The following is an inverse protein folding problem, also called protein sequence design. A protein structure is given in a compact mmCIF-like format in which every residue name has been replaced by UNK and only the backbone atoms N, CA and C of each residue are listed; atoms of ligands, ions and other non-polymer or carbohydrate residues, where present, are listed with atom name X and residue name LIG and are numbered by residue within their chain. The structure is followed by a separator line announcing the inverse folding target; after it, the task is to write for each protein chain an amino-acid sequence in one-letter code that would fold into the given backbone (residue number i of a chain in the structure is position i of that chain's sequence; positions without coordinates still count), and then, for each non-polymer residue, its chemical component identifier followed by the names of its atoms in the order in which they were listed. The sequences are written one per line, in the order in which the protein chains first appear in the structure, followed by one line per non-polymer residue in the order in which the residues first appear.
data_IF_779259886474
#
_entry.id   IF_779259886474
#
_cell.length_a   1.000
_cell.length_b   1.000
_cell.length_c   1.000
_cell.angle_alpha   90.00
_cell.angle_beta   90.00
_cell.angle_gamma   90.00
#
_symmetry.space_group_name_H-M   'P 1'
#
loop_
_entity.id
_entity.type
_entity.pdbx_description
1 polymer ?
#
# COMPACT_ATOMS: atom_id res chain seq x y z
N UNK A 1 18.38 -44.03 47.05
CA UNK A 1 18.96 -42.69 46.46
C UNK A 1 18.05 -42.78 45.12
N UNK A 2 17.54 -41.72 45.09
CA UNK A 2 17.11 -40.78 43.78
C UNK A 2 16.34 -39.61 44.35
N UNK A 3 16.53 -38.80 44.96
CA UNK A 3 15.78 -37.48 45.25
C UNK A 3 16.04 -36.39 44.20
N UNK A 4 15.08 -36.33 43.22
CA UNK A 4 14.79 -35.71 41.61
C UNK A 4 15.16 -34.42 41.97
N UNK A 5 16.09 -34.27 40.93
CA UNK A 5 16.86 -32.87 40.43
C UNK A 5 15.70 -31.78 39.82
N UNK A 6 14.57 -32.14 39.62
CA UNK A 6 12.92 -31.47 39.38
C UNK A 6 13.30 -29.91 39.10
N UNK A 7 13.30 -29.97 40.89
CA UNK A 7 12.48 -28.40 41.43
C UNK A 7 13.31 -27.48 40.72
N UNK A 8 14.57 -27.23 39.77
CA UNK A 8 15.28 -26.05 38.70
C UNK A 8 14.52 -25.61 37.76
N UNK A 9 14.16 -26.86 36.68
CA UNK A 9 13.34 -26.94 35.60
C UNK A 9 12.10 -26.80 35.91
N UNK A 10 11.78 -27.21 36.76
CA UNK A 10 10.28 -26.52 37.21
C UNK A 10 9.75 -25.24 37.37
N UNK A 11 10.74 -24.51 37.97
CA UNK A 11 10.45 -23.37 38.64
C UNK A 11 11.37 -22.44 37.45
N UNK A 12 12.12 -22.23 36.47
CA UNK A 12 12.29 -21.60 35.26
C UNK A 12 11.23 -21.94 34.28
N UNK A 13 10.80 -23.05 34.50
CA UNK A 13 9.43 -23.17 33.00
C UNK A 13 8.35 -22.26 33.64
N UNK A 14 7.69 -21.96 35.23
CA UNK A 14 6.85 -21.09 35.69
C UNK A 14 7.51 -19.66 34.92
N UNK A 15 8.71 -18.85 35.46
CA UNK A 15 9.04 -17.85 35.07
C UNK A 15 8.79 -17.74 33.59
N UNK A 16 9.59 -18.61 32.88
CA UNK A 16 9.22 -18.28 31.18
C UNK A 16 7.94 -18.46 30.94
N UNK A 17 7.01 -19.24 31.41
CA UNK A 17 5.90 -19.08 31.05
C UNK A 17 5.10 -17.80 31.65
N UNK A 18 5.18 -17.10 33.06
CA UNK A 18 4.54 -15.96 33.38
C UNK A 18 5.30 -14.33 32.54
N UNK A 19 6.37 -14.34 32.29
CA UNK A 19 7.30 -13.89 30.93
C UNK A 19 6.72 -13.88 29.82
N UNK A 20 5.97 -15.18 29.20
CA UNK A 20 5.56 -15.27 27.95
C UNK A 20 3.92 -14.39 27.86
N UNK A 21 3.22 -14.86 29.02
CA UNK A 21 2.25 -14.53 29.46
C UNK A 21 1.54 -12.73 29.85
N UNK A 22 2.82 -12.33 30.08
CA UNK A 22 2.56 -10.66 30.09
C UNK A 22 3.31 -9.74 29.04
N UNK A 23 4.30 -10.27 28.70
CA UNK A 23 5.20 -9.66 27.41
C UNK A 23 4.51 -10.12 25.97
N UNK A 24 3.68 -11.39 25.78
CA UNK A 24 3.35 -11.57 24.43
C UNK A 24 2.14 -10.33 24.21
N UNK A 25 0.83 -10.54 25.21
CA UNK A 25 -0.14 -9.34 24.71
C UNK A 25 0.29 -8.30 24.78
N UNK A 26 1.52 -7.36 25.66
CA UNK A 26 2.12 -6.26 25.19
C UNK A 26 2.56 -6.32 24.27
N UNK A 27 3.61 -6.83 23.67
CA UNK A 27 4.56 -6.87 22.37
C UNK A 27 3.08 -6.73 21.12
N UNK A 28 1.56 -7.59 21.32
CA UNK A 28 0.73 -7.54 20.26
C UNK A 28 0.47 -6.28 20.28
N UNK A 29 0.10 -5.91 21.74
CA UNK A 29 -0.70 -4.33 21.44
C UNK A 29 0.17 -3.31 20.87
N UNK A 30 1.33 -3.73 21.42
CA UNK A 30 2.21 -1.96 20.76
C UNK A 30 2.94 -2.42 19.73
N UNK A 31 3.28 -3.44 18.96
CA UNK A 31 4.35 -3.85 18.10
C UNK A 31 3.65 -4.21 16.97
N UNK A 32 3.24 -5.57 17.03
CA UNK A 32 1.96 -6.14 15.83
C UNK A 32 0.76 -5.15 15.42
N UNK A 33 0.15 -5.02 16.54
CA UNK A 33 -1.10 -4.41 15.95
C UNK A 33 -1.22 -2.21 16.36
N UNK A 34 -0.23 -2.28 15.42
CA UNK A 34 -0.20 -0.57 15.50
C UNK A 34 -0.99 -0.06 14.91
N UNK A 35 -1.03 1.22 14.65
CA UNK A 35 -1.81 1.76 13.36
C UNK A 35 -1.33 1.61 12.73
N UNK A 36 -2.06 1.81 11.31
CA UNK A 36 -1.62 1.24 9.43
C UNK A 36 -2.12 2.24 9.08
N UNK A 37 -1.21 3.10 8.10
CA UNK A 37 -1.64 4.17 7.09
C UNK A 37 -1.73 3.83 5.76
N UNK A 38 -2.90 3.64 5.65
CA UNK A 38 -3.46 3.44 4.23
C UNK A 38 -3.58 4.58 3.26
N UNK A 39 -2.47 4.51 2.13
CA UNK A 39 -3.08 6.04 1.11
C UNK A 39 -4.26 5.50 0.01
N UNK A 40 -5.08 6.06 -0.19
CA UNK A 40 -6.35 6.08 -0.64
C UNK A 40 -6.36 7.20 -2.07
N UNK A 41 -6.73 6.77 -2.91
CA UNK A 41 -7.09 7.95 -4.27
C UNK A 41 -8.62 7.63 -4.14
N UNK A 42 -8.53 8.73 -4.86
CA UNK A 42 -10.29 8.90 -5.04
C UNK A 42 -11.10 7.94 -6.20
N UNK A 43 -12.05 6.71 -5.68
CA UNK A 43 -12.77 5.93 -6.39
C UNK A 43 -11.99 4.59 -6.14
N UNK A 44 -11.18 4.65 -5.03
CA UNK A 44 -10.36 3.22 -4.49
C UNK A 44 -11.46 2.36 -3.74
N UNK A 45 -11.40 0.87 -3.84
CA UNK A 45 -11.69 0.33 -3.19
C UNK A 45 -11.12 -0.58 -2.47
N UNK A 46 -10.63 -0.66 -1.16
CA UNK A 46 -9.77 -1.75 -1.00
C UNK A 46 -9.80 -2.35 0.64
N UNK A 47 -9.77 -3.60 0.79
CA UNK A 47 -10.08 -4.22 2.10
C UNK A 47 -8.17 -4.12 3.04
N UNK A 48 -8.84 -3.45 3.93
CA UNK A 48 -8.01 -3.09 5.01
C UNK A 48 -7.80 -4.10 6.18
N UNK A 49 -7.21 -4.81 5.62
CA UNK A 49 -6.83 -6.55 6.45
C UNK A 49 -5.14 -6.27 7.29
N UNK A 50 -4.38 -5.52 6.77
CA UNK A 50 -3.06 -5.33 7.57
C UNK A 50 -3.14 -4.86 9.30
N UNK A 51 -2.66 -5.57 9.94
CA UNK A 51 -2.48 -5.75 11.52
C UNK A 51 -3.55 -5.13 12.01
N UNK A 52 -4.94 -6.14 11.72
CA UNK A 52 -5.31 -6.50 12.45
C UNK A 52 -6.68 -7.76 12.68
N UNK A 53 -6.65 -8.22 13.81
CA UNK A 53 -6.74 -9.34 14.41
C UNK A 53 -8.50 -9.45 14.56
N UNK A 54 -9.47 -10.30 14.37
CA UNK A 54 -10.15 -10.35 14.86
C UNK A 54 -10.47 -11.56 16.67
N UNK A 55 -9.22 -11.83 16.45
CA UNK A 55 -8.99 -12.26 18.16
C UNK A 55 -8.53 -11.51 19.00
N UNK A 56 -7.86 -10.11 18.65
CA UNK A 56 -7.33 -9.05 19.83
C UNK A 56 -7.82 -7.94 19.24
N UNK A 57 -8.38 -7.65 18.23
CA UNK A 57 -9.34 -6.85 17.79
C UNK A 57 -11.24 -7.00 18.47
N UNK A 58 -11.65 -5.95 18.76
CA UNK A 58 -13.22 -6.26 19.11
C UNK A 58 -13.55 -5.39 17.72
N UNK A 59 -12.72 -4.07 17.27
CA UNK A 59 -13.54 -3.85 15.91
C UNK A 59 -12.66 -2.93 15.56
N UNK A 60 -12.35 -2.43 14.58
CA UNK A 60 -11.53 -1.31 13.65
C UNK A 60 -12.02 -0.31 13.46
N UNK A 61 -11.03 0.99 14.10
CA UNK A 61 -11.66 2.80 13.91
C UNK A 61 -10.67 2.81 12.48
N UNK A 62 -11.65 3.51 11.67
CA UNK A 62 -10.79 4.34 10.58
C UNK A 62 -11.03 5.80 10.34
N UNK A 63 -10.24 6.67 10.17
CA UNK A 63 -10.07 8.02 10.43
C UNK A 63 -9.19 8.37 9.34
N UNK A 64 -10.15 9.24 8.24
CA UNK A 64 -9.55 9.80 6.82
C UNK A 64 -9.95 11.30 6.99
N UNK A 65 -9.39 12.47 6.24
CA UNK A 65 -9.70 13.56 6.28
C UNK A 65 -10.98 14.03 5.03
N UNK A 66 -11.21 13.32 3.70
CA UNK A 66 -11.79 12.69 3.05
C UNK A 66 -12.86 11.91 3.48
N UNK A 67 -14.43 11.97 2.88
CA UNK A 67 -15.60 11.42 3.45
C UNK A 67 -15.39 9.78 2.46
N UNK A 68 -15.66 8.70 3.42
CA UNK A 68 -16.07 7.36 2.96
C UNK A 68 -16.73 6.53 3.21
N UNK A 69 -16.99 5.60 2.17
CA UNK A 69 -17.66 4.17 2.83
C UNK A 69 -16.96 2.89 3.35
N UNK A 70 -17.21 2.21 4.48
CA UNK A 70 -16.92 1.24 4.97
C UNK A 70 -17.97 0.19 5.16
N UNK A 71 -17.27 -1.19 4.76
CA UNK A 71 -18.57 -2.28 4.52
C UNK A 71 -17.40 -3.22 5.31
N UNK A 72 -18.33 -4.30 6.49
CA UNK A 72 -17.41 -5.39 6.93
C UNK A 72 -18.03 -6.33 6.36
N UNK A 73 -17.21 -7.33 5.79
CA UNK A 73 -17.17 -8.28 4.61
C UNK A 73 -16.31 -9.69 5.53
N UNK A 74 -17.31 -10.95 4.85
CA UNK A 74 -16.90 -12.31 5.60
C UNK A 74 -16.02 -12.91 4.61
N UNK A 75 -15.03 -13.65 4.85
CA UNK A 75 -14.54 -14.46 3.41
C UNK A 75 -15.59 -15.58 3.17
N UNK A 76 -16.15 -15.98 2.26
CA UNK A 76 -17.24 -16.93 1.75
C UNK A 76 -16.78 -16.96 0.28
N UNK A 77 -17.43 -18.36 0.02
CA UNK A 77 -17.21 -18.83 -1.25
C UNK A 77 -17.49 -18.17 -2.82
N UNK A 78 -18.88 -16.98 -2.37
CA UNK A 78 -19.33 -16.97 -3.37
C UNK A 78 -18.20 -15.15 -3.94
N UNK A 79 -18.44 -14.78 -5.17
CA UNK A 79 -17.94 -13.63 -5.29
C UNK A 79 -18.41 -12.29 -5.05
N UNK A 80 -17.47 -11.73 -4.06
CA UNK A 80 -18.12 -10.18 -3.20
C UNK A 80 -17.83 -8.81 -4.42
N UNK A 81 -17.06 -9.01 -5.23
CA UNK A 81 -17.17 -8.05 -6.14
C UNK A 81 -17.69 -8.04 -7.73
N UNK A 82 -18.29 -6.58 -7.73
CA UNK A 82 -18.78 -6.58 -8.97
C UNK A 82 -18.29 -5.58 -9.65
N UNK A 83 -18.65 -5.43 -11.23
CA UNK A 83 -18.52 -4.19 -11.84
C UNK A 83 -18.68 -3.14 -11.28
N UNK A 84 -18.56 -1.97 -11.73
CA UNK A 84 -18.77 -0.84 -11.38
C UNK A 84 -19.97 -0.88 -12.24
N UNK A 85 -20.02 -0.96 -13.71
CA UNK A 85 -21.21 -0.93 -14.26
C UNK A 85 -20.79 1.15 -15.41
N UNK A 86 -19.69 1.09 -15.13
CA UNK A 86 -19.48 2.67 -15.55
C UNK A 86 -18.02 2.44 -15.90
N UNK A 87 -17.62 3.27 -17.13
CA UNK A 87 -16.14 3.62 -17.25
C UNK A 87 -15.88 4.92 -16.27
N UNK A 88 -14.82 5.10 -15.56
CA UNK A 88 -14.70 6.42 -15.08
C UNK A 88 -13.15 7.25 -15.72
N UNK A 89 -13.50 8.26 -16.26
CA UNK A 89 -12.14 9.25 -16.59
C UNK A 89 -11.67 10.06 -15.88
N UNK A 90 -10.43 9.92 -15.74
CA UNK A 90 -9.66 10.85 -15.17
C UNK A 90 -8.35 11.40 -16.14
N UNK A 91 -8.36 13.04 -15.85
CA UNK A 91 -7.49 13.36 -16.92
C UNK A 91 -5.92 13.87 -16.01
N UNK A 92 -4.84 13.30 -16.35
CA UNK A 92 -3.74 13.87 -15.64
C UNK A 92 -2.90 15.21 -16.63
N UNK A 93 -2.48 15.82 -16.33
CA UNK A 93 -1.69 17.04 -16.90
C UNK A 93 -0.44 17.45 -16.21
N UNK A 94 0.90 16.92 -16.46
CA UNK A 94 2.08 16.41 -15.43
C UNK A 94 3.31 17.56 -16.79
N UNK A 95 4.13 17.96 -15.84
CA UNK A 95 5.35 19.11 -16.38
C UNK A 95 6.72 18.09 -15.70
N UNK A 96 7.13 17.21 -16.64
CA UNK A 96 7.96 16.48 -15.96
C UNK A 96 9.30 17.12 -16.57
N UNK A 97 9.90 17.41 -15.96
CA UNK A 97 11.25 18.25 -16.02
C UNK A 97 12.24 17.53 -16.53
N UNK A 98 13.87 17.16 -16.99
CA UNK A 98 15.17 16.49 -18.02
C UNK A 98 15.31 16.01 -16.54
N UNK A 99 15.59 14.64 -16.81
CA UNK A 99 16.02 13.11 -16.18
C UNK A 99 15.05 12.62 -14.75
N UNK A 100 14.21 13.31 -14.90
CA UNK A 100 12.99 13.26 -13.14
C UNK A 100 11.76 12.16 -14.01
N UNK A 101 10.84 11.95 -13.13
CA UNK A 101 9.85 11.00 -13.15
C UNK A 101 8.69 11.82 -12.29
N UNK A 102 7.75 11.42 -12.23
CA UNK A 102 6.42 11.53 -11.96
C UNK A 102 5.85 10.14 -11.31
N UNK A 103 4.91 9.98 -10.72
CA UNK A 103 4.11 8.66 -10.61
C UNK A 103 2.62 8.65 -9.62
N UNK A 104 2.19 7.90 -10.46
CA UNK A 104 0.69 7.86 -9.60
C UNK A 104 0.48 6.82 -9.13
N UNK A 105 -0.21 6.33 -7.85
CA UNK A 105 -0.33 4.98 -7.51
C UNK A 105 -2.15 4.73 -7.09
N UNK A 106 -3.06 3.46 -8.34
CA UNK A 106 -4.09 3.20 -8.20
C UNK A 106 -4.20 2.08 -7.14
N UNK A 107 -5.40 1.42 -6.43
CA UNK A 107 -5.49 0.21 -6.06
C UNK A 107 -6.43 -0.18 -6.86
N UNK A 108 -5.78 -1.43 -7.70
CA UNK A 108 -7.25 -2.38 -8.39
C UNK A 108 -7.67 -3.04 -8.13
N UNK A 109 -8.91 -4.02 -7.89
CA UNK A 109 -9.12 -4.94 -7.65
C UNK A 109 -9.01 -5.71 -8.74
N UNK A 110 -9.06 -6.95 -8.51
CA UNK A 110 -8.66 -8.16 -9.31
C UNK A 110 -10.03 -8.54 -10.47
N UNK A 111 -9.85 -8.54 -12.02
CA UNK A 111 -11.04 -8.40 -12.84
C UNK A 111 -11.62 -6.96 -13.72
N UNK A 112 -10.38 -5.87 -13.00
CA UNK A 112 -10.37 -4.40 -13.49
C UNK A 112 -9.91 -4.42 -14.26
N UNK A 113 -10.24 -3.47 -15.73
CA UNK A 113 -9.46 -3.32 -16.54
C UNK A 113 -9.26 -1.51 -16.65
N UNK A 114 -7.79 -1.51 -17.26
CA UNK A 114 -7.62 0.25 -16.92
C UNK A 114 -6.99 0.68 -18.54
N UNK A 115 -7.49 1.64 -19.16
CA UNK A 115 -6.47 1.83 -20.48
C UNK A 115 -5.99 3.56 -20.45
N UNK A 116 -4.63 3.81 -20.58
CA UNK A 116 -4.49 4.91 -20.70
C UNK A 116 -3.89 6.03 -21.82
N UNK A 117 -4.69 6.85 -22.04
CA UNK A 117 -4.24 7.42 -23.67
C UNK A 117 -3.62 8.94 -23.32
N UNK A 118 -2.40 8.62 -23.69
CA UNK A 118 -0.91 9.64 -23.54
C UNK A 118 -0.39 10.16 -24.47
N UNK A 119 0.06 11.17 -24.27
CA UNK A 119 0.88 11.77 -25.44
C UNK A 119 1.87 12.92 -24.56
N UNK A 120 2.99 12.98 -25.02
CA UNK A 120 3.95 14.27 -24.32
C UNK A 120 4.46 14.82 -25.96
N UNK A 121 4.78 16.33 -25.08
CA UNK A 121 5.31 17.19 -25.94
C UNK A 121 6.20 17.38 -26.12
N UNK A 122 7.72 16.85 -25.85
CA UNK A 122 8.48 16.23 -25.95
C UNK A 122 8.77 15.29 -26.04
N UNK A 123 10.27 14.73 -26.87
CA UNK A 123 11.10 13.34 -27.13
C UNK A 123 11.45 13.06 -26.23
N UNK A 124 11.55 12.16 -25.61
CA UNK A 124 12.51 11.56 -24.50
C UNK A 124 11.51 11.21 -23.20
N UNK A 125 10.01 11.11 -23.69
CA UNK A 125 9.13 10.63 -22.20
C UNK A 125 9.06 8.99 -22.40
N UNK A 126 8.69 8.47 -21.40
CA UNK A 126 8.24 6.90 -21.38
C UNK A 126 7.09 6.85 -20.15
N UNK A 127 6.49 5.96 -20.49
CA UNK A 127 5.42 5.32 -19.54
C UNK A 127 6.23 3.73 -19.14
N UNK A 128 5.67 3.43 -17.46
CA UNK A 128 6.28 2.44 -17.00
C UNK A 128 4.75 2.04 -15.88
N UNK A 129 4.45 0.72 -16.04
CA UNK A 129 3.47 0.46 -15.01
C UNK A 129 4.62 -0.69 -13.80
N UNK A 130 4.18 -0.49 -12.48
CA UNK A 130 5.20 -1.04 -10.83
C UNK A 130 3.88 -1.56 -10.51
N UNK A 131 3.56 -3.25 -10.13
CA UNK A 131 2.88 -3.62 -9.60
C UNK A 131 3.42 -3.81 -8.15
N UNK A 132 2.54 -3.45 -6.78
CA UNK A 132 2.77 -3.58 -5.62
C UNK A 132 4.03 -2.61 -5.39
N UNK A 133 4.04 -2.68 -3.60
CA UNK A 133 4.80 -0.92 -3.27
C UNK A 133 6.55 -1.82 -3.05
N UNK A 134 6.56 -2.97 -2.98
CA UNK A 134 7.71 -3.60 -3.23
C UNK A 134 8.73 -3.64 -4.40
N UNK A 135 8.01 -4.02 -5.50
CA UNK A 135 8.61 -3.25 -6.45
C UNK A 135 8.87 -1.78 -6.70
N UNK A 136 8.09 -0.78 -6.35
CA UNK A 136 8.44 0.32 -6.31
C UNK A 136 8.87 1.06 -5.75
N UNK A 137 9.22 0.33 -4.36
CA UNK A 137 10.60 0.80 -3.32
C UNK A 137 11.85 -0.02 -4.31
N UNK A 138 11.81 -0.75 -4.38
CA UNK A 138 13.34 -1.80 -5.37
C UNK A 138 13.51 -0.37 -6.12
N UNK A 139 12.52 -0.29 -7.19
CA UNK A 139 12.89 1.02 -8.44
C UNK A 139 13.09 2.39 -7.84
N UNK A 140 12.37 2.79 -6.83
CA UNK A 140 13.28 4.34 -6.08
C UNK A 140 14.24 4.18 -5.65
N UNK A 141 14.68 2.66 -4.83
CA UNK A 141 16.00 2.80 -4.65
C UNK A 141 17.02 2.73 -5.52
N UNK A 142 16.65 1.76 -6.61
CA UNK A 142 17.51 1.71 -7.97
C UNK A 142 17.52 3.05 -8.59
N UNK A 143 17.02 3.92 -8.89
CA UNK A 143 16.95 5.47 -9.39
C UNK A 143 17.84 6.19 -8.88
N UNK A 144 17.72 6.54 -6.77
CA UNK A 144 18.56 6.97 -5.93
C UNK A 144 19.76 6.94 -6.44
N UNK A 145 20.54 5.38 -6.30
CA UNK A 145 21.64 5.24 -6.03
C UNK A 145 22.31 5.60 -7.36
N UNK A 146 21.79 5.01 -8.74
CA UNK A 146 22.19 5.66 -9.73
C UNK A 146 22.25 7.44 -9.89
N UNK A 147 21.25 8.03 -9.29
CA UNK A 147 21.57 9.24 -8.84
C UNK A 147 23.02 9.93 -8.24
N UNK A 148 23.01 8.50 -6.88
CA UNK A 148 24.31 8.75 -6.66
C UNK A 148 25.31 8.54 -6.84
N UNK A 149 25.78 8.42 -8.22
CA UNK A 149 26.80 7.85 -9.02
C UNK A 149 27.43 6.48 -8.40
N UNK A 150 26.76 6.04 -7.62
CA UNK A 150 27.16 4.41 -7.13
C UNK A 150 26.53 3.67 -7.54
N UNK A 151 27.40 3.68 -9.67
CA UNK A 151 27.07 2.11 -10.14
C UNK A 151 27.39 1.16 -9.55
N UNK A 152 26.62 0.04 -9.46
CA UNK A 152 27.19 -1.30 -9.00
C UNK A 152 27.93 -1.99 -10.15
N UNK A 153 28.77 -1.65 -10.04
CA UNK A 153 29.74 -2.53 -10.80
C UNK A 153 29.58 -4.27 -10.88
N UNK A 154 28.74 -4.37 -11.63
CA UNK A 154 28.84 -6.19 -12.13
C UNK A 154 29.90 -6.18 -12.57
N UNK A 155 30.83 -6.95 -11.33
CA UNK A 155 32.33 -7.83 -11.09
C UNK A 155 31.79 -9.07 -10.02
N UNK A 156 31.47 -9.86 -10.74
CA UNK A 156 31.47 -11.27 -10.74
C UNK A 156 33.17 -11.44 -10.45
N UNK A 157 33.83 -11.40 -8.81
CA UNK A 157 35.26 -12.44 -8.38
C UNK A 157 34.96 -12.89 -7.23
N UNK A 158 35.41 -14.19 -6.79
CA UNK A 158 35.89 -14.69 -5.27
C UNK A 158 36.69 -13.32 -4.67
N UNK A 159 36.28 -13.76 -3.35
CA UNK A 159 37.86 -13.99 -2.07
C UNK A 159 36.72 -13.81 -0.96
N UNK A 160 37.59 -14.95 0.07
CA UNK A 160 36.84 -14.98 1.41
C UNK A 160 37.35 -13.80 2.69
N UNK A 161 36.42 -13.52 3.28
CA UNK A 161 36.68 -13.46 4.92
C UNK A 161 36.69 -11.96 5.57
N UNK A 162 36.57 -11.77 6.78
CA UNK A 162 35.70 -10.70 7.12
C UNK A 162 36.27 -9.57 8.06
N UNK A 163 36.00 -8.64 8.06
CA UNK A 163 35.57 -7.95 9.77
C UNK A 163 34.82 -6.91 9.69
N UNK A 164 34.27 -7.30 10.87
CA UNK A 164 32.97 -6.67 11.64
C UNK A 164 33.07 -4.97 11.77
N UNK A 165 32.25 -4.19 12.00
CA UNK A 165 31.73 -3.83 12.48
C UNK A 165 30.33 -3.46 13.15
N UNK A 166 29.77 -3.64 14.47
CA UNK A 166 28.54 -3.76 14.65
C UNK A 166 27.97 -2.37 14.32
N UNK A 167 27.24 -1.99 13.82
CA UNK A 167 25.59 -1.04 14.17
C UNK A 167 24.24 -1.12 13.83
N UNK A 168 22.95 -1.06 15.10
CA UNK A 168 22.29 -1.36 14.50
C UNK A 168 21.28 -0.74 15.54
N UNK A 169 20.44 0.51 15.70
CA UNK A 169 19.35 -0.26 15.70
C UNK A 169 18.19 0.83 14.98
N UNK A 170 17.17 -0.16 14.69
CA UNK A 170 15.55 0.18 13.95
C UNK A 170 14.74 1.18 13.89
N UNK A 171 14.33 1.46 13.11
CA UNK A 171 12.61 1.35 12.91
C UNK A 171 12.47 1.61 11.56
N UNK A 172 11.50 0.41 11.58
CA UNK A 172 10.32 0.63 10.47
C UNK A 172 9.11 1.43 10.19
N UNK A 173 9.63 2.83 9.96
CA UNK A 173 8.55 3.61 9.45
C UNK A 173 8.00 3.83 7.99
N UNK A 174 6.84 2.66 7.98
CA UNK A 174 5.91 2.90 6.73
C UNK A 174 5.19 3.10 6.82
N UNK A 175 5.49 4.44 6.14
CA UNK A 175 4.26 5.47 5.84
C UNK A 175 4.46 6.24 4.25
N UNK A 176 4.97 5.30 3.20
CA UNK A 176 5.04 6.10 2.26
C UNK A 176 3.82 6.80 1.63
N UNK A 177 3.65 7.69 2.39
CA UNK A 177 2.51 8.97 1.54
C UNK A 177 3.55 9.34 0.52
N UNK A 178 3.83 9.15 -0.87
CA UNK A 178 4.64 9.41 -1.57
C UNK A 178 3.93 9.97 -2.79
N UNK A 179 3.38 11.10 -3.17
CA UNK A 179 3.78 11.68 -4.49
C UNK A 179 4.79 12.46 -4.71
N UNK A 180 6.24 11.76 -5.39
CA UNK A 180 7.51 12.24 -5.44
C UNK A 180 6.85 13.69 -6.83
N UNK A 181 6.90 14.82 -5.88
CA UNK A 181 7.23 15.75 -6.62
C UNK A 181 9.22 15.91 -6.29
N UNK A 182 9.60 15.44 -7.63
CA UNK A 182 10.97 15.67 -8.11
C UNK A 182 11.90 14.73 -8.00
N UNK A 183 12.98 14.03 -8.48
CA UNK A 183 13.98 13.31 -8.42
C UNK A 183 14.81 13.84 -9.38
N UNK A 184 16.15 14.37 -9.40
CA UNK A 184 17.01 15.12 -10.37
C UNK A 184 18.18 14.17 -10.26
N UNK A 185 18.41 13.45 -11.79
CA UNK A 185 19.60 12.62 -12.19
C UNK A 185 20.62 13.48 -12.02
N UNK A 186 21.62 12.81 -11.73
CA UNK A 186 23.17 13.46 -12.14
C UNK A 186 24.47 13.04 -12.77
N UNK A 187 23.59 12.05 -13.95
CA UNK A 187 24.61 11.94 -14.94
C UNK A 187 24.01 11.90 -16.62
N UNK A 188 24.92 12.66 -17.65
CA UNK A 188 24.42 12.96 -18.78
C UNK A 188 24.27 11.39 -20.35
N UNK A 189 24.88 10.44 -19.22
CA UNK A 189 24.93 9.59 -20.39
C UNK A 189 24.29 8.16 -20.19
N UNK A 190 23.21 8.39 -19.05
CA UNK A 190 22.07 6.88 -19.17
C UNK A 190 20.80 7.26 -20.06
N UNK A 191 20.09 6.80 -20.67
CA UNK A 191 18.92 6.53 -21.20
C UNK A 191 17.65 6.77 -20.48
N UNK A 192 17.09 6.43 -21.11
CA UNK A 192 15.31 6.95 -20.14
C UNK A 192 15.36 6.12 -18.97
N UNK A 193 14.74 6.12 -17.97
CA UNK A 193 15.25 5.83 -16.73
C UNK A 193 14.34 4.48 -17.20
N UNK A 194 14.83 3.12 -17.14
CA UNK A 194 14.00 2.05 -16.82
C UNK A 194 13.61 1.25 -15.04
N UNK A 195 12.55 0.78 -14.86
CA UNK A 195 12.49 0.16 -13.56
C UNK A 195 12.78 -1.19 -14.09
N UNK A 196 13.80 -2.43 -13.69
CA UNK A 196 13.84 -3.63 -14.08
C UNK A 196 12.35 -4.09 -13.92
N UNK A 197 12.73 -3.97 -12.77
CA UNK A 197 10.81 -4.69 -12.48
C UNK A 197 9.60 -4.07 -12.85
N UNK A 198 9.49 -3.45 -13.54
CA UNK A 198 8.19 -3.07 -14.22
C UNK A 198 7.76 -4.39 -15.55
N UNK A 199 5.98 -4.13 -15.05
CA UNK A 199 5.49 -5.18 -15.95
C UNK A 199 5.81 -5.01 -17.44
N UNK A 200 5.59 -3.74 -18.09
CA UNK A 200 6.19 -3.36 -18.58
C UNK A 200 6.57 -1.93 -18.97
N UNK A 201 7.11 -1.16 -19.74
CA UNK A 201 7.73 0.09 -20.59
C UNK A 201 7.52 0.23 -21.71
N UNK A 202 6.97 1.31 -22.34
CA UNK A 202 6.48 1.98 -23.72
C UNK A 202 6.45 3.34 -23.44
N UNK A 203 8.04 3.97 -24.38
CA UNK A 203 8.41 5.07 -25.04
C UNK A 203 7.04 6.29 -25.85
N UNK A 204 6.93 7.06 -25.30
CA UNK A 204 5.56 7.99 -25.39
C UNK A 204 5.83 8.43 -27.15
N UNK A 205 4.57 8.28 -27.31
CA UNK A 205 4.10 9.11 -28.75
C UNK A 205 4.44 11.04 -28.34
N UNK A 206 5.63 11.92 -29.09
CA UNK A 206 5.28 12.91 -29.17
C UNK A 206 4.75 13.77 -30.10
N UNK A 207 4.45 15.01 -29.76
CA UNK A 207 3.88 16.04 -30.07
C UNK A 207 3.65 17.29 -29.96
N UNK A 208 4.29 18.32 -30.60
CA UNK A 208 4.17 19.85 -29.93
C UNK A 208 2.62 20.26 -29.47
N UNK A 209 1.36 19.80 -30.43
CA UNK A 209 0.45 20.24 -29.81
C UNK A 209 -0.35 19.38 -28.54
N UNK A 210 0.55 18.31 -28.15
CA UNK A 210 -0.07 18.37 -26.66
C UNK A 210 -0.37 18.85 -25.89
N UNK A 211 -1.83 18.79 -25.16
CA UNK A 211 -1.69 19.58 -24.52
C UNK A 211 -1.88 20.96 -24.19
N UNK A 212 -2.25 21.18 -25.81
CA UNK A 212 -2.70 22.31 -26.10
C UNK A 212 -4.01 22.62 -26.63
N UNK A 213 -4.60 23.45 -26.68
CA UNK A 213 -5.90 24.27 -27.64
C UNK A 213 -6.31 23.36 -28.74
N UNK A 214 -4.73 22.86 -29.62
CA UNK A 214 -5.17 22.73 -30.59
C UNK A 214 -4.65 20.81 -30.75
N UNK A 215 -4.32 19.85 -29.40
CA UNK A 215 -4.56 18.89 -29.05
C UNK A 215 -5.83 17.77 -30.26
N UNK A 216 -5.87 17.33 -30.79
CA UNK A 216 -6.71 16.61 -31.48
C UNK A 216 -6.74 15.26 -31.16
N UNK A 217 -5.95 14.68 -30.17
CA UNK A 217 -6.15 13.16 -29.81
C UNK A 217 -5.75 12.15 -30.29
N UNK A 218 -6.05 12.37 -31.34
CA UNK A 218 -5.25 11.15 -32.57
C UNK A 218 -3.98 10.10 -32.69
N UNK A 219 -2.75 11.28 -32.04
CA UNK A 219 -1.43 10.91 -31.82
C UNK A 219 -1.32 10.23 -30.76
N UNK A 220 -2.49 10.12 -29.67
CA UNK A 220 -2.42 9.83 -28.15
C UNK A 220 -1.71 8.06 -28.77
N UNK A 221 -1.12 7.69 -27.88
CA UNK A 221 -0.68 6.47 -27.31
C UNK A 221 -1.56 5.68 -26.34
N UNK A 222 -2.68 4.68 -27.10
CA UNK A 222 -3.46 3.90 -25.87
C UNK A 222 -2.94 2.64 -25.26
N UNK A 223 -2.96 2.55 -24.05
CA UNK A 223 -2.07 1.39 -23.31
C UNK A 223 -3.03 1.05 -22.40
N UNK A 224 -3.46 -0.50 -22.63
CA UNK A 224 -4.48 -0.86 -22.01
C UNK A 224 -3.65 -2.36 -20.96
N UNK A 225 -4.81 -2.08 -20.10
CA UNK A 225 -3.74 -3.32 -18.91
C UNK A 225 -5.17 -3.87 -18.28
N UNK A 226 -5.31 -5.58 -18.36
CA UNK A 226 -6.31 -6.22 -17.05
C UNK A 226 -5.20 -6.82 -15.93
N UNK A 227 -6.16 -6.07 -14.94
CA UNK A 227 -5.86 -6.21 -13.97
C UNK A 227 -5.73 -8.33 -13.31
N UNK A 228 -4.84 -8.93 -13.35
CA UNK A 228 -5.01 -10.10 -12.81
C UNK A 228 -4.94 -10.59 -11.33
N UNK A 229 -4.51 -9.34 -10.79
CA UNK A 229 -4.44 -9.10 -9.04
C UNK A 229 -4.76 -8.39 -8.15
N UNK A 230 -5.24 -8.25 -6.89
CA UNK A 230 -5.71 -6.97 -6.21
C UNK A 230 -4.19 -6.41 -5.71
N UNK A 231 -4.67 -5.31 -5.85
CA UNK A 231 -2.82 -5.16 -5.83
C UNK A 231 -2.67 -3.74 -6.22
N UNK A 232 -1.89 -2.61 -5.56
CA UNK A 232 -1.41 -1.03 -6.09
C UNK A 232 -0.63 -1.20 -7.32
N UNK A 233 -1.17 -0.41 -8.46
CA UNK A 233 -0.41 -0.15 -9.45
C UNK A 233 -0.21 1.21 -9.49
N UNK A 234 1.26 1.02 -9.75
CA UNK A 234 2.23 2.44 -10.11
C UNK A 234 2.50 3.06 -11.82
N UNK A 235 1.65 4.00 -11.41
CA UNK A 235 1.96 4.27 -13.13
C UNK A 235 2.60 5.77 -13.18
N UNK A 236 4.44 5.21 -13.79
CA UNK A 236 5.46 5.90 -13.77
C UNK A 236 5.60 6.51 -14.90
N UNK A 237 6.07 7.79 -15.16
CA UNK A 237 6.11 9.05 -15.96
C UNK A 237 7.53 9.27 -16.28
N UNK A 238 8.34 8.50 -17.14
CA UNK A 238 10.12 9.32 -16.70
C UNK A 238 10.30 10.32 -18.17
N UNK A 239 10.99 11.08 -18.13
CA UNK A 239 11.44 12.53 -18.75
C UNK A 239 12.52 12.80 -19.21
N UNK A 240 13.62 12.53 -20.25
CA UNK A 240 14.88 12.95 -20.87
C UNK A 240 14.79 13.68 -22.06
N UNK A 241 14.20 15.25 -22.39
CA UNK A 241 14.01 15.93 -22.91
C UNK A 241 15.35 16.07 -23.80
N UNK A 242 15.44 16.44 -25.33
CA UNK A 242 16.76 16.62 -25.51
C UNK A 242 17.50 17.96 -25.42
N UNK A 243 16.29 19.20 -25.00
CA UNK A 243 16.67 20.11 -24.72
C UNK A 243 16.42 20.81 -23.06
N UNK A 244 17.82 21.14 -22.71
CA UNK A 244 18.21 21.09 -21.15
C UNK A 244 17.09 21.94 -20.78
N UNK A 245 16.27 23.38 -21.35
CA UNK A 245 15.86 24.41 -20.96
C UNK A 245 14.01 24.09 -20.79
N UNK A 246 13.75 23.80 -21.25
CA UNK A 246 12.31 22.93 -21.71
C UNK A 246 11.67 21.60 -20.50
N UNK A 247 10.75 21.66 -19.57
CA UNK A 247 10.04 20.38 -18.96
C UNK A 247 9.33 20.02 -20.38
N UNK A 248 8.81 18.56 -20.23
CA UNK A 248 8.16 18.24 -21.25
C UNK A 248 6.63 17.79 -20.25
N UNK A 249 5.52 18.40 -21.08
CA UNK A 249 4.08 18.21 -20.62
C UNK A 249 3.73 17.38 -21.18
N UNK A 250 3.69 16.04 -19.91
CA UNK A 250 3.29 14.89 -20.10
C UNK A 250 1.30 15.06 -20.11
N UNK A 251 0.46 14.51 -21.30
CA UNK A 251 -1.02 14.58 -20.82
C UNK A 251 -1.54 12.72 -20.77
N UNK A 252 -2.19 12.19 -19.70
CA UNK A 252 -2.22 11.15 -19.73
C UNK A 252 -3.96 11.11 -19.01
N UNK A 253 -4.57 10.82 -20.32
CA UNK A 253 -6.27 10.10 -19.66
C UNK A 253 -6.32 8.55 -19.32
N UNK A 254 -7.22 8.59 -18.32
CA UNK A 254 -6.90 7.21 -17.76
C UNK A 254 -8.99 7.16 -17.85
N UNK A 255 -8.86 6.15 -18.78
CA UNK A 255 -10.05 5.34 -18.60
C UNK A 255 -10.11 3.98 -17.67
N UNK A 256 -10.63 4.50 -16.30
CA UNK A 256 -10.69 2.76 -15.57
C UNK A 256 -12.27 2.32 -15.42
N UNK A 257 -12.45 0.88 -15.95
CA UNK A 257 -13.30 0.04 -15.84
C UNK A 257 -13.22 -0.77 -14.37
N UNK A 258 -13.43 -0.33 -13.28
CA UNK A 258 -12.98 -1.00 -12.32
C UNK A 258 -13.51 -2.21 -11.75
N UNK A 259 -13.31 -2.94 -10.70
CA UNK A 259 -14.04 -4.00 -9.98
C UNK A 259 -13.88 -3.12 -8.70
N UNK A 260 -15.05 -3.64 -7.85
CA UNK A 260 -15.76 -2.90 -6.88
C UNK A 260 -16.84 -4.12 -5.90
N UNK A 261 -15.93 -3.78 -4.64
CA UNK A 261 -17.24 -4.40 -3.70
C UNK A 261 -18.36 -4.44 -3.56
N UNK A 262 -19.46 -5.14 -3.11
CA UNK A 262 -20.93 -5.53 -3.34
C UNK A 262 -21.31 -4.96 -2.33
N UNK A 263 -21.45 -4.09 -1.64
CA UNK A 263 -22.17 -3.63 -0.60
C UNK A 263 -23.25 -4.47 -0.24
N UNK A 264 -24.08 -4.71 -1.17
CA UNK A 264 -25.10 -5.74 -0.74
C UNK A 264 -24.56 -7.32 -0.03
N UNK A 265 -23.59 -7.53 -0.41
CA UNK A 265 -22.98 -8.88 0.39
C UNK A 265 -22.38 -8.66 1.63
N UNK A 266 -22.28 -7.17 1.90
CA UNK A 266 -22.16 -6.64 3.16
C UNK A 266 -22.36 -8.14 4.38
N UNK A 267 -21.61 -8.55 5.37
CA UNK A 267 -21.81 -9.31 6.58
C UNK A 267 -23.16 -8.90 7.06
N UNK A 268 -23.22 -7.58 7.63
CA UNK A 268 -24.31 -6.86 7.93
C UNK A 268 -24.58 -5.54 7.69
N UNK A 269 -25.54 -5.05 6.10
CA UNK A 269 -25.19 -3.63 6.15
C UNK A 269 -26.47 -2.69 7.23
N UNK A 270 -26.98 -2.90 8.45
CA UNK A 270 -27.44 -2.18 8.93
C UNK A 270 -26.39 -1.44 10.38
N UNK A 271 -25.64 -2.76 10.69
CA UNK A 271 -24.69 -2.43 11.88
C UNK A 271 -23.89 -2.44 11.77
N UNK A 272 -23.15 -2.75 10.70
CA UNK A 272 -21.36 -2.59 10.40
C UNK A 272 -21.16 -2.17 9.01
N UNK A 273 -22.03 -0.72 9.05
CA UNK A 273 -20.94 0.16 7.92
C UNK A 273 -21.01 1.26 8.11
N UNK A 274 -20.51 1.87 7.41
CA UNK A 274 -20.67 3.51 7.64
C UNK A 274 -20.61 4.32 6.27
N UNK A 275 -21.05 5.10 6.00
CA UNK A 275 -21.69 5.94 4.90
C UNK A 275 -21.23 7.46 4.51
N UNK A 276 -20.30 7.73 3.99
CA UNK A 276 -20.31 9.37 3.81
C UNK A 276 -19.96 9.91 5.33
N UNK A 277 -18.59 9.29 6.05
CA UNK A 277 -17.87 10.07 6.79
C UNK A 277 -16.40 9.68 7.10
N UNK A 278 -16.49 10.74 7.59
CA UNK A 278 -14.33 11.01 8.35
C UNK A 278 -13.85 10.13 8.75
N UNK A 279 -14.75 9.88 10.35
CA UNK A 279 -14.20 8.69 11.49
C UNK A 279 -15.42 7.33 11.00
N UNK A 280 -15.13 6.66 11.29
CA UNK A 280 -15.85 5.19 11.48
C UNK A 280 -15.68 3.94 12.48
N UNK A 281 -16.07 3.37 12.99
CA UNK A 281 -15.80 2.35 14.22
C UNK A 281 -16.60 1.03 14.23
N UNK A 282 -16.06 0.16 13.35
CA UNK A 282 -17.14 -1.06 12.87
C UNK A 282 -16.26 -2.24 14.06
N UNK A 283 -17.19 -3.34 14.71
CA UNK A 283 -17.23 -4.19 15.54
C UNK A 283 -16.48 -5.36 14.49
N UNK A 284 -16.13 -6.09 15.31
CA UNK A 284 -15.47 -7.46 14.72
C UNK A 284 -15.90 -8.59 15.79
N UNK A 285 -16.12 -9.62 15.11
CA UNK A 285 -16.90 -10.66 16.18
C UNK A 285 -15.58 -11.95 16.10
N UNK A 286 -15.48 -12.22 17.43
CA UNK A 286 -14.24 -12.60 17.92
C UNK A 286 -14.23 -14.14 17.38
N UNK A 287 -12.85 -14.65 17.11
CA UNK A 287 -12.46 -15.82 16.10
C UNK A 287 -13.31 -15.71 14.75
N UNK A 288 -13.77 -14.78 14.26
CA UNK A 288 -14.62 -14.64 12.67
C UNK A 288 -13.04 -14.49 11.74
N UNK A 289 -13.61 -14.84 10.45
CA UNK A 289 -13.08 -14.27 9.37
C UNK A 289 -13.59 -12.78 8.44
N UNK A 290 -14.07 -11.68 9.48
CA UNK A 290 -14.44 -10.29 8.94
C UNK A 290 -13.06 -9.40 8.69
N UNK A 291 -13.80 -9.14 7.66
CA UNK A 291 -12.06 -7.72 7.68
C UNK A 291 -13.26 -6.53 6.82
N UNK A 292 -12.62 -5.56 6.74
CA UNK A 292 -13.21 -4.41 6.74
C UNK A 292 -13.00 -3.80 5.16
N UNK A 293 -13.49 -3.51 4.57
CA UNK A 293 -13.43 -2.69 2.85
C UNK A 293 -13.94 -1.41 2.95
N UNK A 294 -12.94 -0.39 2.53
CA UNK A 294 -13.18 1.17 2.37
C UNK A 294 -13.48 1.29 1.22
N UNK A 295 -14.05 2.18 0.27
CA UNK A 295 -14.41 2.78 -0.42
C UNK A 295 -14.55 4.35 -0.58
N UNK A 296 -13.40 4.89 -0.86
CA UNK A 296 -12.89 6.33 -1.07
C UNK A 296 -14.24 6.67 -2.32
N UNK A 297 -15.16 7.53 -1.82
CA UNK A 297 -15.71 8.11 -2.66
C UNK A 297 -15.42 9.30 -3.50
N UNK A 298 -15.56 9.50 -4.86
CA UNK A 298 -15.26 10.61 -5.29
C UNK A 298 -16.49 11.72 -5.20
N UNK A 299 -16.30 12.92 -5.06
CA UNK A 299 -17.33 13.90 -5.72
C UNK A 299 -17.92 13.67 -7.54
N UNK A 300 -19.05 13.53 -7.18
CA UNK A 300 -20.69 12.47 -7.76
C UNK A 300 -20.70 10.68 -8.26
N UNK A 301 -21.11 10.44 -7.26
CA UNK A 301 -22.16 9.33 -7.28
C UNK A 301 -22.90 9.21 -9.15
N UNK A 302 -22.69 10.26 -10.04
CA UNK A 302 -22.97 10.49 -11.32
C UNK A 302 -22.27 10.61 -12.39
N UNK A 303 -21.01 11.25 -12.42
CA UNK A 303 -20.19 11.54 -13.44
C UNK A 303 -19.23 10.31 -13.52
N UNK A 304 -18.91 10.30 -14.93
CA UNK A 304 -17.98 9.39 -14.96
C UNK A 304 -16.50 10.28 -14.83
N UNK A 305 -16.40 11.35 -15.00
CA UNK A 305 -15.25 12.39 -15.26
C UNK A 305 -14.94 12.13 -13.37
N UNK A 306 -13.42 12.23 -12.90
CA UNK A 306 -13.07 12.25 -11.69
C UNK A 306 -11.88 13.17 -11.70
N UNK A 307 -12.08 13.92 -10.78
CA UNK A 307 -10.86 14.63 -10.12
C UNK A 307 -9.99 14.31 -9.14
N UNK A 308 -8.25 13.88 -9.66
CA UNK A 308 -7.61 13.51 -9.08
C UNK A 308 -7.75 13.98 -7.40
N UNK A 309 -7.99 13.25 -6.15
CA UNK A 309 -7.60 13.71 -4.98
C UNK A 309 -7.31 12.02 -4.34
N UNK A 310 -6.03 12.50 -3.64
CA UNK A 310 -5.80 11.29 -2.57
C UNK A 310 -5.63 11.57 -1.09
N UNK A 311 -5.47 10.96 -0.45
CA UNK A 311 -5.95 11.05 1.46
C UNK A 311 -5.36 9.71 1.69
N UNK A 312 -4.51 9.81 3.17
CA UNK A 312 -4.39 8.80 3.72
C UNK A 312 -5.63 8.40 4.94
N UNK A 313 -5.89 7.45 4.98
CA UNK A 313 -6.94 6.57 6.37
C UNK A 313 -5.90 5.95 6.68
N UNK A 314 -5.78 6.35 8.51
CA UNK A 314 -5.69 5.93 9.48
C UNK A 314 -6.74 4.81 9.60
N UNK A 315 -5.61 3.33 10.15
CA UNK A 315 -6.78 2.13 10.66
C UNK A 315 -6.35 1.64 12.05
N UNK A 316 -7.18 1.76 13.09
CA UNK A 316 -6.77 1.47 14.26
C UNK A 316 -7.06 -0.33 14.62
N UNK A 317 -6.25 -0.84 15.44
CA UNK A 317 -7.28 -1.69 15.88
C UNK A 317 -7.53 -1.44 17.50
N UNK A 318 -8.86 -1.50 17.69
CA UNK A 318 -9.53 -1.40 19.07
C UNK A 318 -9.54 -2.74 19.68
N UNK A 319 -8.60 -2.77 20.90
CA UNK A 319 -8.30 -4.08 21.86
C UNK A 319 -9.45 -4.22 22.26
N UNK A 320 -9.17 -5.72 22.13
CA UNK A 320 -10.66 -6.90 22.92
C UNK A 320 -9.99 -6.65 24.55
N UNK A 321 -10.29 -6.20 25.14
CA UNK A 321 -10.03 -6.14 26.87
C UNK A 321 -10.06 -7.41 27.70
N UNK A 322 -11.54 -8.04 26.94
CA UNK A 322 -11.19 -9.54 27.73
C UNK A 322 -9.97 -10.62 27.65
N UNK A 323 -10.07 -10.44 25.65
CA UNK A 323 -8.44 -11.47 25.94
C UNK A 323 -7.67 -10.98 26.71
N UNK A 324 -6.88 -9.73 26.64
CA UNK A 324 -5.78 -8.82 27.11
C UNK A 324 -5.96 -9.63 28.64
N UNK A 325 -7.26 -9.14 29.52
CA UNK A 325 -7.34 -9.52 30.90
C UNK A 325 -7.49 -11.02 31.17
N UNK A 326 -7.75 -11.88 30.71
CA UNK A 326 -7.37 -13.37 30.20
C UNK A 326 -6.09 -13.90 30.69
N UNK A 327 -5.05 -13.36 29.73
CA UNK A 327 -3.71 -13.46 29.81
C UNK A 327 -3.20 -13.02 30.92
N UNK A 328 -3.54 -11.38 31.29
CA UNK A 328 -3.13 -11.11 32.74
C UNK A 328 -3.72 -11.37 33.89
N UNK A 329 -4.84 -12.15 34.11
CA UNK A 329 -5.26 -12.87 35.18
C UNK A 329 -4.28 -14.21 35.07
N UNK A 330 -4.30 -15.19 33.92
CA UNK A 330 -3.64 -16.45 33.97
C UNK A 330 -2.00 -16.06 34.73
N UNK A 331 -1.30 -15.16 33.59
CA UNK A 331 -0.27 -14.56 34.74
C UNK A 331 -0.52 -14.62 36.07
N UNK A 332 -0.95 -13.76 36.54
CA UNK A 332 -1.22 -13.89 38.56
C UNK A 332 -1.68 -14.89 38.75
N UNK A 333 -2.62 -15.97 38.39
CA UNK A 333 -2.49 -17.57 38.48
C UNK A 333 -0.67 -17.94 38.73
N UNK A 334 -0.42 -18.04 37.78
CA UNK A 334 0.92 -18.55 37.47
C UNK A 334 1.76 -17.96 38.36
N UNK A 335 1.60 -17.01 38.62
CA UNK A 335 3.20 -16.63 40.06
C UNK A 335 2.05 -16.93 40.99
N UNK A 336 1.21 -16.64 41.27
CA UNK A 336 0.60 -17.29 43.03
C UNK A 336 1.35 -18.93 42.88
N UNK A 337 0.97 -20.04 41.72
CA UNK A 337 1.16 -21.45 42.08
C UNK A 337 2.52 -21.04 42.27
N UNK A 338 3.70 -20.61 41.24
CA UNK A 338 5.13 -20.71 41.45
C UNK A 338 5.47 -19.93 42.86
N UNK A 339 4.92 -19.21 43.49
CA UNK A 339 5.10 -18.68 44.85
C UNK A 339 4.66 -19.54 45.95
N UNK A 340 3.82 -20.84 46.03
CA UNK A 340 3.42 -21.99 46.69
C UNK A 340 3.89 -22.93 46.39
N UNK A 341 4.59 -23.29 45.33
CA UNK A 341 5.62 -24.46 45.34
C UNK A 341 7.34 -24.39 45.47
N UNK A 342 7.79 -23.35 46.03
CA UNK A 342 9.04 -22.97 46.57
C UNK A 342 9.53 -23.47 47.89
#
# INVERSE_FOLDING_TARGET
MHVYSHHPFLALAFVAAAAVLFIYPFVLRFNVYKDTLVAMAVSDTIPVRERISTVWCSGQELVMNQSFDAHVFRDSDGSVTRPLGRTLELSLTMTVPKQTYEYWGFYFVAGSNFTVSVCSRLSGAAFSLIRGSSALGKCLTALETKRRGLDESDEDADSDEPNGDESSPESDDQSSTISSSEGLMLNETLGISVCNNALFHVPLRWTYSCGTAHDRGDHRHNISYAVATSDFYYVFFASNPPLYVTPNTIVADFYLDRMVYDSSKSFSPETHSCTNVTNCSLPLDFMSNEYVVVDMHGELRNSSRINWTSDVLTSRCLPRKGVYFIFYFVFGLVVMVAAFQG
#
